data_IF_210627664420
#
_entry.id   IF_210627664420
#
_cell.length_a   1.000
_cell.length_b   1.000
_cell.length_c   1.000
_cell.angle_alpha   90.00
_cell.angle_beta   90.00
_cell.angle_gamma   90.00
#
_symmetry.space_group_name_H-M   'P 1'
#
loop_
_entity.id
_entity.type
_entity.pdbx_description
1 polymer ?
#
# COMPACT_ATOMS: atom_id res chain seq x y z
N UNK A 1 15.58 5.19 -18.39
CA UNK A 1 15.53 5.59 -17.15
C UNK A 1 16.12 7.38 -17.27
N UNK A 2 15.34 7.71 -16.88
CA UNK A 2 16.26 9.75 -16.93
C UNK A 2 16.53 10.09 -16.03
N UNK A 3 15.76 9.47 -15.14
CA UNK A 3 16.15 9.82 -12.99
C UNK A 3 17.23 9.01 -12.78
N UNK A 4 18.37 8.15 -13.54
CA UNK A 4 19.41 7.97 -13.41
C UNK A 4 20.88 8.90 -13.68
N UNK A 5 21.96 9.20 -12.69
CA UNK A 5 22.70 10.08 -13.53
C UNK A 5 23.53 8.63 -14.44
N UNK A 6 24.16 9.32 -16.00
CA UNK A 6 24.63 8.60 -16.49
C UNK A 6 26.04 7.91 -15.75
N UNK A 7 26.88 8.64 -15.25
CA UNK A 7 28.23 7.94 -14.24
C UNK A 7 27.20 6.51 -13.62
N UNK A 8 26.06 6.66 -12.73
CA UNK A 8 25.98 5.54 -12.16
C UNK A 8 25.28 4.43 -13.35
N UNK A 9 24.54 4.56 -14.45
CA UNK A 9 23.91 4.21 -15.33
C UNK A 9 24.97 2.88 -15.59
N UNK A 10 26.20 3.61 -16.11
CA UNK A 10 27.72 2.99 -16.61
C UNK A 10 28.08 2.06 -15.42
N UNK A 11 28.30 2.25 -14.14
CA UNK A 11 28.66 1.57 -12.88
C UNK A 11 27.66 0.47 -12.94
N UNK A 12 26.46 0.52 -13.45
CA UNK A 12 25.72 -0.92 -13.16
C UNK A 12 25.63 -1.74 -14.38
N UNK A 13 26.00 -1.00 -15.59
CA UNK A 13 25.88 -1.92 -16.67
C UNK A 13 27.22 -2.73 -16.93
N UNK A 14 28.24 -2.36 -15.80
CA UNK A 14 29.61 -3.43 -15.45
C UNK A 14 29.60 -4.86 -14.67
N UNK A 15 27.74 -4.53 -14.29
CA UNK A 15 27.73 -5.45 -13.52
C UNK A 15 26.78 -6.99 -14.19
N UNK A 16 27.23 -7.88 -14.26
CA UNK A 16 26.79 -8.93 -14.72
C UNK A 16 25.40 -9.81 -13.78
N UNK A 17 25.22 -9.13 -12.57
CA UNK A 17 24.18 -9.40 -11.99
C UNK A 17 22.70 -8.75 -12.34
N UNK A 18 22.92 -7.68 -12.72
CA UNK A 18 22.06 -7.05 -12.99
C UNK A 18 21.16 -6.37 -14.16
N UNK A 19 19.60 -6.74 -14.64
CA UNK A 19 19.07 -6.88 -15.67
C UNK A 19 18.35 -5.62 -15.44
N UNK A 20 17.99 -4.87 -16.61
CA UNK A 20 17.35 -3.43 -16.93
C UNK A 20 16.21 -3.94 -17.30
N UNK A 21 15.23 -3.85 -17.12
CA UNK A 21 13.58 -4.04 -17.50
C UNK A 21 13.23 -2.46 -18.23
N UNK A 22 13.12 -2.38 -19.37
CA UNK A 22 12.50 -1.35 -20.32
C UNK A 22 11.01 -1.49 -20.43
N UNK A 23 10.39 -0.63 -19.37
CA UNK A 23 8.56 -0.67 -20.10
C UNK A 23 8.45 0.52 -21.01
N UNK A 24 7.37 0.73 -21.53
CA UNK A 24 7.62 1.91 -22.25
C UNK A 24 6.26 2.83 -22.42
N UNK A 25 5.42 3.69 -22.38
CA UNK A 25 4.57 4.18 -21.95
C UNK A 25 4.47 5.23 -20.79
N UNK A 26 3.70 6.56 -20.97
CA UNK A 26 3.77 7.35 -19.66
C UNK A 26 2.78 7.26 -18.98
N UNK A 27 1.50 6.90 -19.63
CA UNK A 27 0.34 6.42 -18.86
C UNK A 27 0.30 5.37 -17.38
N UNK A 28 1.35 5.55 -16.70
CA UNK A 28 1.66 4.96 -15.24
C UNK A 28 3.07 4.92 -14.70
N UNK A 29 2.76 5.40 -13.70
CA UNK A 29 4.44 5.60 -12.70
C UNK A 29 4.95 4.59 -12.74
N UNK A 30 6.51 4.75 -12.52
CA UNK A 30 7.33 3.41 -12.49
C UNK A 30 7.43 2.52 -11.22
N UNK A 31 6.17 2.67 -10.74
CA UNK A 31 6.09 2.03 -9.33
C UNK A 31 5.02 0.67 -9.85
N UNK A 32 3.83 1.20 -10.61
CA UNK A 32 2.48 0.46 -11.24
C UNK A 32 3.36 -0.58 -11.78
N UNK A 33 4.08 -0.07 -12.97
CA UNK A 33 4.61 -0.74 -13.99
C UNK A 33 5.90 -1.72 -13.13
N UNK A 34 6.65 -1.89 -12.39
CA UNK A 34 7.34 -2.76 -11.17
C UNK A 34 6.39 -3.45 -10.54
N UNK A 35 5.25 -3.07 -9.89
CA UNK A 35 4.21 -4.27 -9.39
C UNK A 35 3.81 -4.81 -10.14
N UNK A 36 3.31 -4.67 -11.73
CA UNK A 36 2.72 -6.33 -12.71
C UNK A 36 3.97 -6.50 -13.43
N UNK A 37 5.07 -6.08 -13.23
CA UNK A 37 6.16 -7.05 -13.51
C UNK A 37 6.11 -8.15 -12.86
N UNK A 38 6.58 -7.62 -11.32
CA UNK A 38 6.73 -8.81 -10.48
C UNK A 38 5.97 -9.74 -10.33
N UNK A 39 4.49 -9.41 -10.71
CA UNK A 39 3.39 -10.04 -10.40
C UNK A 39 3.23 -11.20 -11.53
N UNK A 40 3.59 -10.70 -13.21
CA UNK A 40 3.97 -11.36 -13.95
C UNK A 40 5.13 -12.50 -13.71
N UNK A 41 6.31 -11.65 -12.92
CA UNK A 41 7.12 -12.53 -12.78
C UNK A 41 6.82 -14.03 -11.56
N UNK A 42 5.85 -13.98 -11.25
CA UNK A 42 5.19 -14.80 -10.34
C UNK A 42 5.47 -14.64 -8.74
N UNK A 43 5.35 -13.17 -8.70
CA UNK A 43 5.30 -12.86 -7.05
C UNK A 43 3.83 -13.20 -6.13
N UNK A 44 4.12 -13.58 -5.16
CA UNK A 44 2.91 -13.21 -3.82
C UNK A 44 2.73 -12.72 -3.10
N UNK A 45 3.44 -12.05 -2.79
CA UNK A 45 3.31 -10.38 -1.86
C UNK A 45 4.74 -9.51 -2.92
N UNK A 46 4.22 -8.18 -2.53
CA UNK A 46 4.66 -7.46 -2.74
C UNK A 46 5.39 -6.29 -1.22
N UNK A 47 6.70 -6.11 -1.19
CA UNK A 47 6.62 -4.82 0.16
C UNK A 47 8.17 -3.87 -1.32
N UNK A 48 7.07 -2.85 -0.81
CA UNK A 48 7.23 -1.59 -1.36
C UNK A 48 8.65 -0.62 -0.53
N UNK A 49 9.49 -0.29 -0.85
CA UNK A 49 10.82 0.38 0.69
C UNK A 49 10.77 1.83 -0.55
N UNK A 50 11.76 3.05 0.30
CA UNK A 50 12.05 4.21 -0.16
C UNK A 50 10.69 4.94 -0.94
N UNK A 51 9.83 4.95 -0.41
CA UNK A 51 8.59 5.82 -0.71
C UNK A 51 8.83 7.03 -0.08
N UNK A 52 9.21 7.52 0.90
CA UNK A 52 9.51 8.43 1.55
C UNK A 52 10.31 9.52 1.38
N UNK A 53 10.40 10.71 1.65
CA UNK A 53 11.61 11.84 1.55
C UNK A 53 11.08 12.55 -0.03
N UNK A 54 11.43 13.53 -0.35
CA UNK A 54 10.99 14.20 -1.47
C UNK A 54 9.67 14.50 -1.44
N UNK A 55 9.77 14.60 -2.41
CA UNK A 55 8.14 15.65 -2.37
C UNK A 55 6.95 14.70 -2.61
N UNK A 56 6.00 15.36 -2.14
CA UNK A 56 4.90 14.63 -1.22
C UNK A 56 3.78 14.21 -2.72
N UNK A 57 3.91 14.36 -3.60
CA UNK A 57 3.10 13.96 -4.81
C UNK A 57 3.61 12.72 -5.16
N UNK A 58 4.91 12.03 -5.08
CA UNK A 58 5.63 10.83 -4.96
C UNK A 58 4.94 9.78 -4.04
N UNK A 59 4.85 10.46 -2.81
CA UNK A 59 4.47 9.49 -2.06
C UNK A 59 3.11 9.10 -1.82
N UNK A 60 1.69 10.06 -2.65
CA UNK A 60 0.44 9.75 -2.72
C UNK A 60 0.16 9.11 -3.53
N UNK A 61 1.34 9.39 -4.83
CA UNK A 61 1.30 8.23 -6.02
C UNK A 61 1.79 6.94 -5.61
N UNK A 62 2.21 6.59 -4.76
CA UNK A 62 2.63 5.40 -4.19
C UNK A 62 1.07 4.67 -3.27
N UNK A 63 0.97 5.41 -2.58
CA UNK A 63 -0.55 5.20 -1.89
C UNK A 63 -1.17 4.83 -3.14
N UNK A 64 -1.75 6.07 -4.59
CA UNK A 64 -2.78 5.32 -4.85
C UNK A 64 -2.24 4.30 -6.16
N UNK A 65 -0.83 3.61 -6.09
CA UNK A 65 -0.64 2.91 -6.85
C UNK A 65 -1.39 1.31 -6.51
N UNK A 66 -1.40 1.38 -5.11
CA UNK A 66 -2.24 0.11 -4.45
C UNK A 66 -3.66 0.03 -4.92
N UNK A 67 -4.69 1.24 -5.10
CA UNK A 67 -5.38 1.44 -6.01
C UNK A 67 -6.06 0.56 -7.63
N UNK A 68 -4.73 0.93 -8.09
CA UNK A 68 -4.30 0.63 -9.33
C UNK A 68 -4.29 -0.86 -9.78
N UNK A 69 -3.06 -1.45 -9.09
CA UNK A 69 -2.99 -2.58 -8.91
C UNK A 69 -3.45 -3.42 -7.34
N UNK A 70 -4.47 -4.10 -7.70
CA UNK A 70 -5.24 -4.52 -6.55
C UNK A 70 -4.59 -6.02 -6.16
N UNK A 71 -3.39 -6.13 -5.37
CA UNK A 71 -2.61 -7.22 -4.98
C UNK A 71 -1.80 -6.86 -3.57
N UNK A 72 -1.49 -8.64 -3.02
CA UNK A 72 -0.86 -8.14 -1.65
C UNK A 72 0.35 -7.52 -1.70
N UNK A 73 0.47 -6.75 -1.72
CA UNK A 73 1.05 -5.30 -1.25
C UNK A 73 1.20 -4.79 -0.24
N UNK A 74 2.55 -4.32 0.27
CA UNK A 74 3.18 -3.59 2.02
C UNK A 74 3.88 -2.15 1.31
N UNK A 75 3.49 -1.46 1.36
CA UNK A 75 4.49 -0.37 1.45
C UNK A 75 4.96 0.21 2.78
N UNK A 76 6.46 -0.05 2.85
CA UNK A 76 7.32 0.26 4.41
C UNK A 76 7.51 1.91 4.19
N UNK A 77 7.01 2.72 5.36
CA UNK A 77 7.26 4.13 6.02
C UNK A 77 8.23 3.60 7.05
N UNK A 78 8.82 4.84 7.76
CA UNK A 78 9.94 4.86 8.49
C UNK A 78 9.17 4.25 9.79
N UNK A 79 7.62 4.59 10.14
CA UNK A 79 6.45 4.41 10.92
C UNK A 79 5.33 3.33 11.18
N UNK A 80 5.14 3.24 9.88
CA UNK A 80 4.02 2.56 9.39
C UNK A 80 3.96 1.59 7.99
N UNK A 81 2.79 0.71 7.94
CA UNK A 81 2.59 0.04 6.95
C UNK A 81 1.81 0.49 6.23
N UNK A 82 1.26 0.65 4.85
CA UNK A 82 0.34 0.88 4.59
C UNK A 82 -0.10 -0.37 3.29
N UNK A 83 -1.02 -0.80 3.47
CA UNK A 83 -1.68 -1.45 2.17
C UNK A 83 -3.19 -1.56 1.93
N UNK A 84 -3.24 -1.91 0.46
CA UNK A 84 -5.03 -1.64 0.24
C UNK A 84 -6.09 -2.86 0.92
N UNK A 85 -7.13 -2.49 1.87
CA UNK A 85 -7.87 -3.79 2.46
C UNK A 85 -8.42 -4.62 1.19
N UNK A 86 -8.13 -5.91 0.99
CA UNK A 86 -8.89 -7.10 0.47
C UNK A 86 -10.07 -7.31 0.47
N UNK A 87 -10.62 -6.84 -1.14
CA UNK A 87 -12.19 -7.66 -1.17
C UNK A 87 -12.71 -8.41 0.16
N UNK A 88 -11.94 -9.66 0.32
CA UNK A 88 -12.31 -10.48 1.61
C UNK A 88 -12.40 -9.93 3.24
N UNK A 89 -11.75 -8.48 3.14
CA UNK A 89 -11.38 -8.07 4.12
C UNK A 89 -9.87 -7.97 4.91
N UNK A 90 -10.09 -7.39 6.26
CA UNK A 90 -8.74 -8.29 7.18
C UNK A 90 -8.62 -8.42 8.37
N UNK A 91 -8.05 -9.32 8.50
CA UNK A 91 -7.80 -10.19 9.93
C UNK A 91 -6.33 -10.01 10.16
N UNK A 92 -6.20 -9.98 11.35
CA UNK A 92 -5.09 -10.06 12.10
C UNK A 92 -5.07 -9.98 13.81
N UNK A 93 -4.65 -11.93 13.74
CA UNK A 93 -4.77 -12.11 15.46
C UNK A 93 -3.38 -12.04 15.96
N UNK A 94 -2.71 -11.25 15.12
CA UNK A 94 -1.31 -11.62 15.81
C UNK A 94 -0.69 -9.99 16.25
N UNK A 95 -1.79 -8.83 15.40
CA UNK A 95 -1.67 -7.14 15.99
C UNK A 95 -1.34 -7.34 17.70
N UNK A 96 -0.26 -6.71 18.24
CA UNK A 96 -0.16 -5.98 19.29
C UNK A 96 -1.14 -5.36 19.76
N UNK A 97 -1.73 -5.60 21.06
CA UNK A 97 -2.81 -4.47 21.78
C UNK A 97 -2.10 -2.93 21.97
N UNK A 98 -2.45 -2.10 22.23
CA UNK A 98 -2.00 -0.71 21.58
C UNK A 98 -1.50 -0.43 20.88
N UNK A 99 -1.43 -1.28 19.80
CA UNK A 99 -0.80 -0.87 18.08
C UNK A 99 -2.00 0.39 17.99
N UNK A 100 -1.40 1.64 17.63
CA UNK A 100 -2.27 2.43 16.29
C UNK A 100 -2.32 2.19 15.01
N UNK A 101 -3.94 2.19 13.98
CA UNK A 101 -3.84 2.01 13.13
C UNK A 101 -4.89 3.45 12.69
N UNK A 102 -5.01 4.01 10.96
CA UNK A 102 -5.59 4.73 10.45
C UNK A 102 -6.41 3.88 9.16
N UNK A 103 -7.57 4.02 9.29
CA UNK A 103 -8.37 3.51 7.88
C UNK A 103 -8.57 4.60 7.05
N UNK A 104 -8.47 4.33 5.92
CA UNK A 104 -9.28 5.91 4.66
C UNK A 104 -9.56 5.08 3.68
N UNK A 105 -11.36 5.54 3.68
CA UNK A 105 -11.81 5.08 2.41
C UNK A 105 -11.02 6.27 1.20
N UNK A 106 -10.72 5.32 -0.26
CA UNK A 106 -10.79 5.94 -1.00
C UNK A 106 -11.76 6.43 -2.48
N UNK A 107 -12.81 5.43 -2.03
CA UNK A 107 -14.43 5.82 -2.71
C UNK A 107 -15.26 5.93 -1.84
N UNK A 108 -16.14 5.57 -2.23
CA UNK A 108 -17.68 5.46 -1.22
C UNK A 108 -17.76 3.55 -0.93
N UNK A 109 -17.66 3.37 0.67
CA UNK A 109 -17.64 2.40 1.36
C UNK A 109 -18.79 2.08 2.16
N UNK A 110 -19.58 1.12 2.08
CA UNK A 110 -20.54 0.51 2.77
C UNK A 110 -20.67 -0.63 3.28
N UNK A 111 -21.20 -1.12 4.72
CA UNK A 111 -21.32 -1.98 5.34
C UNK A 111 -20.31 -2.19 6.05
N UNK A 112 -19.21 -1.02 6.33
CA UNK A 112 -18.08 -1.18 7.23
C UNK A 112 -18.12 -1.84 8.58
N UNK A 113 -17.56 -2.60 8.91
CA UNK A 113 -17.49 -3.25 10.71
C UNK A 113 -16.04 -3.05 10.65
N UNK A 114 -15.40 -2.86 11.81
CA UNK A 114 -14.42 -2.72 12.82
C UNK A 114 -14.31 -3.07 14.22
N UNK A 115 -13.68 -4.31 14.36
CA UNK A 115 -13.69 -4.92 15.34
C UNK A 115 -12.18 -5.32 16.17
N UNK A 116 -12.32 -5.00 17.41
CA UNK A 116 -11.16 -5.37 18.59
C UNK A 116 -10.47 -4.06 18.57
N UNK A 117 -10.89 -3.16 18.60
CA UNK A 117 -10.21 -1.33 18.96
C UNK A 117 -11.14 -0.66 19.41
N UNK A 118 -10.48 0.12 19.86
CA UNK A 118 -10.99 1.91 20.74
C UNK A 118 -12.47 2.10 20.39
N UNK A 119 -12.21 2.50 18.90
CA UNK A 119 -13.64 2.88 18.30
C UNK A 119 -14.01 1.71 17.14
N UNK A 120 -14.83 0.92 17.81
CA UNK A 120 -15.51 0.01 16.58
C UNK A 120 -16.43 0.77 15.96
N UNK A 121 -16.74 0.46 15.12
CA UNK A 121 -17.66 0.28 13.89
C UNK A 121 -18.33 -0.80 13.51
N UNK A 122 -20.09 -0.71 13.58
CA UNK A 122 -20.74 -1.80 12.90
C UNK A 122 -21.75 -1.35 11.77
N UNK A 123 -21.78 -1.73 10.34
CA UNK A 123 -22.30 -1.32 9.41
C UNK A 123 -22.44 0.14 9.24
N UNK A 124 -21.33 0.38 9.18
CA UNK A 124 -21.60 2.29 8.54
C UNK A 124 -21.15 2.23 7.47
N UNK A 125 -21.34 3.84 6.86
CA UNK A 125 -20.69 4.24 5.82
C UNK A 125 -19.73 5.23 5.79
N UNK A 126 -18.52 4.77 4.74
CA UNK A 126 -17.22 5.94 4.78
C UNK A 126 -17.29 6.60 3.83
N UNK A 127 -16.74 7.59 3.24
CA UNK A 127 -16.31 8.03 2.32
C UNK A 127 -14.94 9.01 2.54
N UNK A 128 -14.21 9.36 1.31
CA UNK A 128 -13.15 10.05 1.97
C UNK A 128 -13.29 11.25 3.03
N UNK A 129 -12.26 10.99 3.50
CA UNK A 129 -11.89 12.49 4.91
C UNK A 129 -11.14 11.68 5.91
N UNK A 130 -11.49 12.44 7.12
CA UNK A 130 -10.59 12.32 8.21
C UNK A 130 -10.81 11.63 9.18
N UNK A 131 -11.85 10.50 8.96
CA UNK A 131 -12.61 10.01 10.43
C UNK A 131 -12.17 8.80 11.29
N UNK A 132 -11.56 7.97 10.20
CA UNK A 132 -10.70 7.11 10.35
C UNK A 132 -9.27 6.90 10.91
N UNK A 133 -9.00 8.18 11.20
CA UNK A 133 -7.32 8.79 11.95
C UNK A 133 -7.08 7.91 12.85
N UNK A 134 -6.46 7.47 13.04
CA UNK A 134 -5.42 7.09 15.09
C UNK A 134 -6.60 6.42 15.57
N UNK A 135 -7.18 5.04 15.25
CA UNK A 135 -7.51 4.17 15.59
C UNK A 135 -6.68 2.88 16.74
N UNK A 136 -6.84 2.67 17.81
CA UNK A 136 -5.91 1.84 18.75
C UNK A 136 -6.75 0.48 18.77
N UNK A 137 -5.97 -0.27 18.90
CA UNK A 137 -6.45 -1.70 18.86
C UNK A 137 -6.43 -2.23 20.26
N UNK A 138 -7.29 -2.81 20.99
CA UNK A 138 -7.45 -3.14 22.22
C UNK A 138 -8.25 -4.30 22.66
N UNK A 139 -7.97 -5.35 21.55
CA UNK A 139 -8.04 -6.86 22.04
C UNK A 139 -6.52 -7.69 21.38
N UNK A 140 -6.80 -8.61 21.43
CA UNK A 140 -5.76 -9.32 20.93
C UNK A 140 -6.23 -9.99 18.93
N UNK A 141 -6.94 -9.01 18.51
CA UNK A 141 -6.97 -8.94 17.24
C UNK A 141 -7.64 -7.68 16.68
N UNK A 142 -7.35 -7.71 15.16
CA UNK A 142 -8.09 -6.39 14.41
C UNK A 142 -8.66 -7.21 13.10
N UNK A 143 -10.30 -6.63 13.07
CA UNK A 143 -10.84 -7.27 11.95
C UNK A 143 -11.54 -5.85 11.15
N UNK A 144 -11.61 -6.10 10.10
CA UNK A 144 -12.38 -4.67 9.29
C UNK A 144 -13.08 -5.83 8.16
N UNK A 145 -13.86 -5.57 8.21
CA UNK A 145 -14.81 -6.10 7.04
C UNK A 145 -16.07 -4.82 6.11
N UNK A 146 -16.36 -5.03 5.19
CA UNK A 146 -16.89 -4.34 4.51
C UNK A 146 -18.06 -4.77 3.46
N UNK A 147 -19.04 -4.52 2.91
CA UNK A 147 -19.73 -4.82 2.16
C UNK A 147 -19.73 -4.35 0.33
N UNK A 148 -18.95 -3.44 0.16
CA UNK A 148 -18.74 -2.63 -1.06
C UNK A 148 -17.96 -0.82 -0.69
N UNK A 149 -17.06 -1.36 -2.01
CA UNK A 149 -15.97 -0.12 -1.58
C UNK A 149 -14.74 -0.49 -2.71
#
# INVERSE_FOLDING_TARGET
>A
MDSLSEKFKSQLNQRNDIEFIVQEGQYENDLVKAMKWAIEDGAKHIDVVGVEGGEIDHQFAAIMALCEVQFSTRIHTTKSTVELIEKSGYYNASILKGSTFSLFAVGEVKGLSVSGCKWNLENKSMHPGTHGLHNVVTENFLEIQYTSG
#
